data_IF_308247559564
#
_entry.id   IF_308247559564
#
_cell.length_a   1.000
_cell.length_b   1.000
_cell.length_c   1.000
_cell.angle_alpha   90.00
_cell.angle_beta   90.00
_cell.angle_gamma   90.00
#
_symmetry.space_group_name_H-M   'P 1'
#
loop_
_entity.id
_entity.type
_entity.pdbx_description
1 polymer ?
#
# COMPACT_ATOMS: atom_id res chain seq x y z
N UNK A 1 -21.52 11.20 -28.54
CA UNK A 1 -20.44 11.41 -27.84
C UNK A 1 -19.30 13.13 -28.68
N UNK A 2 -18.99 14.11 -27.84
CA UNK A 2 -18.19 14.75 -28.03
C UNK A 2 -16.54 14.10 -27.72
N UNK A 3 -15.87 13.92 -28.74
CA UNK A 3 -14.22 13.10 -28.66
C UNK A 3 -13.47 13.86 -27.51
N UNK A 4 -13.09 13.48 -27.05
CA UNK A 4 -11.92 14.06 -25.76
C UNK A 4 -11.10 14.26 -26.48
N UNK A 5 -9.66 14.90 -26.22
CA UNK A 5 -8.43 15.66 -26.57
C UNK A 5 -7.88 14.34 -27.10
N UNK A 6 -7.80 12.98 -26.04
CA UNK A 6 -7.11 12.20 -26.20
C UNK A 6 -7.43 11.38 -27.54
N UNK A 7 -8.38 11.26 -28.29
CA UNK A 7 -8.93 10.97 -29.58
C UNK A 7 -8.33 11.73 -30.83
N UNK A 8 -8.01 12.90 -30.68
CA UNK A 8 -7.28 13.59 -31.15
C UNK A 8 -5.90 13.83 -31.48
N UNK A 9 -5.27 13.42 -30.50
CA UNK A 9 -3.52 13.89 -30.17
C UNK A 9 -3.19 12.53 -30.75
N UNK A 10 -2.73 12.58 -31.58
CA UNK A 10 -1.68 11.40 -31.86
C UNK A 10 -0.42 11.20 -31.23
N UNK A 11 0.57 12.25 -31.27
CA UNK A 11 1.88 11.50 -30.25
C UNK A 11 2.17 12.89 -29.30
N UNK A 12 2.74 12.78 -28.60
CA UNK A 12 3.53 13.67 -27.80
C UNK A 12 5.10 13.78 -28.10
N UNK A 13 5.94 15.31 -27.72
CA UNK A 13 7.20 15.03 -27.70
C UNK A 13 7.39 16.33 -26.53
N UNK A 14 8.85 15.53 -26.14
CA UNK A 14 9.76 16.83 -25.49
C UNK A 14 10.61 17.32 -26.15
N UNK A 15 10.69 18.90 -25.92
CA UNK A 15 11.10 19.57 -26.46
C UNK A 15 12.95 19.94 -26.02
N UNK A 16 13.58 19.97 -26.54
CA UNK A 16 15.05 20.21 -25.90
C UNK A 16 16.18 21.24 -26.23
N UNK A 17 16.52 21.97 -26.00
CA UNK A 17 17.14 22.70 -26.66
C UNK A 17 18.90 22.18 -26.53
N UNK A 18 19.26 22.49 -27.67
CA UNK A 18 20.52 21.94 -28.16
C UNK A 18 21.57 22.50 -28.99
N UNK A 19 22.34 23.00 -28.49
CA UNK A 19 24.08 23.96 -28.92
C UNK A 19 24.33 22.63 -29.78
N UNK A 20 24.39 21.55 -29.16
CA UNK A 20 26.06 20.91 -29.81
C UNK A 20 24.71 19.37 -30.60
N UNK A 21 24.07 19.49 -31.19
CA UNK A 21 23.42 18.55 -31.94
C UNK A 21 24.39 17.38 -32.36
N UNK A 22 25.57 17.43 -33.08
CA UNK A 22 25.53 16.01 -33.56
C UNK A 22 26.09 15.32 -32.20
N UNK A 23 26.75 15.89 -31.56
CA UNK A 23 27.44 15.13 -30.22
C UNK A 23 26.27 14.73 -29.58
N UNK A 24 24.96 15.43 -29.28
CA UNK A 24 24.18 15.27 -28.56
C UNK A 24 23.08 13.83 -29.35
N UNK A 25 23.20 14.12 -30.21
CA UNK A 25 22.41 12.75 -30.93
C UNK A 25 23.30 11.71 -31.07
N UNK A 26 25.11 11.45 -31.13
CA UNK A 26 25.61 10.11 -30.91
C UNK A 26 25.47 9.34 -29.39
N UNK A 27 25.45 10.72 -28.43
CA UNK A 27 25.24 10.67 -27.23
C UNK A 27 23.81 9.77 -27.07
N UNK A 28 22.57 9.97 -27.34
CA UNK A 28 21.59 9.30 -27.46
C UNK A 28 20.85 8.42 -27.84
N UNK A 29 21.88 7.99 -29.16
CA UNK A 29 22.17 6.84 -30.32
C UNK A 29 23.19 5.75 -30.10
N UNK A 30 23.79 6.39 -29.57
CA UNK A 30 25.17 5.03 -29.49
C UNK A 30 25.38 4.50 -28.17
N UNK A 31 24.87 5.48 -26.83
CA UNK A 31 25.47 5.43 -25.92
C UNK A 31 23.96 4.61 -25.53
N UNK A 32 23.02 5.71 -25.46
CA UNK A 32 21.44 5.08 -24.75
C UNK A 32 20.72 4.18 -25.70
N UNK A 33 20.85 4.00 -27.05
CA UNK A 33 20.16 3.10 -27.93
C UNK A 33 18.50 4.17 -27.82
N UNK A 34 18.23 5.57 -28.58
CA UNK A 34 17.48 5.74 -28.59
C UNK A 34 18.01 5.73 -30.62
N UNK A 35 16.63 5.96 -31.24
CA UNK A 35 16.92 5.99 -32.91
C UNK A 35 16.41 7.45 -33.19
N UNK A 36 17.02 7.21 -34.60
CA UNK A 36 16.68 9.29 -35.11
C UNK A 36 15.09 8.33 -35.59
N UNK A 37 14.25 9.40 -35.24
CA UNK A 37 12.68 9.17 -35.90
C UNK A 37 12.53 10.21 -37.08
N UNK A 38 13.16 11.27 -36.62
CA UNK A 38 13.22 12.54 -37.99
C UNK A 38 14.54 13.04 -37.66
N UNK A 39 14.74 13.92 -39.28
CA UNK A 39 15.56 15.07 -39.25
C UNK A 39 15.52 15.40 -40.05
N UNK A 40 16.02 17.31 -39.89
CA UNK A 40 15.41 18.05 -40.86
C UNK A 40 16.35 19.48 -40.32
N UNK A 41 16.77 20.03 -41.05
CA UNK A 41 16.85 19.78 -43.10
C UNK A 41 17.88 18.59 -42.95
N UNK A 42 18.04 18.09 -44.28
CA UNK A 42 18.94 16.73 -44.09
C UNK A 42 20.31 17.16 -44.34
N UNK A 43 20.15 18.25 -45.54
CA UNK A 43 21.91 19.11 -45.64
C UNK A 43 22.54 19.44 -44.48
N UNK A 44 21.56 19.96 -43.82
CA UNK A 44 22.20 21.06 -42.74
C UNK A 44 21.31 20.91 -41.59
N UNK A 45 21.37 19.76 -40.50
CA UNK A 45 20.51 19.38 -39.36
C UNK A 45 20.33 20.39 -38.38
N UNK A 46 19.11 20.76 -38.31
CA UNK A 46 18.71 22.12 -36.72
C UNK A 46 18.00 21.71 -36.06
N UNK A 47 17.15 20.63 -36.58
CA UNK A 47 16.24 19.75 -35.92
C UNK A 47 16.47 17.94 -35.72
N UNK A 48 16.00 17.29 -35.04
CA UNK A 48 16.59 15.51 -34.76
C UNK A 48 15.26 15.41 -33.45
N UNK A 49 14.67 14.45 -34.11
CA UNK A 49 13.44 13.63 -33.55
C UNK A 49 14.08 12.20 -33.64
N UNK A 50 14.10 11.97 -32.03
CA UNK A 50 14.95 10.47 -31.50
C UNK A 50 13.39 9.83 -30.59
N UNK A 51 13.58 8.77 -30.64
CA UNK A 51 12.98 8.03 -30.08
C UNK A 51 13.25 6.60 -29.29
N UNK A 52 12.69 6.26 -28.19
CA UNK A 52 13.12 5.02 -27.14
C UNK A 52 12.39 5.27 -26.10
N UNK A 53 12.35 3.92 -25.79
CA UNK A 53 12.02 3.41 -24.29
C UNK A 53 10.32 4.34 -23.88
N UNK A 54 9.37 4.16 -24.86
CA UNK A 54 8.16 4.78 -25.07
C UNK A 54 8.01 6.31 -25.17
N UNK A 55 9.61 7.15 -25.12
CA UNK A 55 9.42 8.61 -25.27
C UNK A 55 10.13 8.97 -26.63
N UNK A 56 9.71 10.21 -27.42
CA UNK A 56 9.97 10.99 -28.57
C UNK A 56 10.47 12.19 -27.38
N UNK A 57 11.88 12.26 -28.07
CA UNK A 57 12.45 14.13 -27.97
C UNK A 57 13.05 14.67 -28.90
N UNK A 58 12.71 15.88 -29.47
CA UNK A 58 13.17 16.78 -30.10
C UNK A 58 14.11 17.74 -29.55
N UNK A 59 15.40 17.57 -30.66
CA UNK A 59 16.11 18.04 -30.27
C UNK A 59 16.61 19.29 -31.45
N UNK A 60 16.32 20.42 -30.32
CA UNK A 60 16.53 21.70 -31.55
C UNK A 60 17.74 22.63 -31.21
N UNK A 61 18.74 22.60 -32.35
CA UNK A 61 19.84 23.83 -32.28
C UNK A 61 19.20 25.59 -32.66
N UNK A 62 19.57 25.85 -30.97
CA UNK A 62 19.57 27.39 -30.51
C UNK A 62 17.77 27.57 -30.11
N UNK A 63 17.11 26.52 -29.48
CA UNK A 63 16.11 26.67 -29.01
C UNK A 63 16.41 27.34 -27.36
N UNK A 64 15.80 27.84 -26.60
CA UNK A 64 16.14 28.41 -25.54
C UNK A 64 15.11 27.56 -24.56
N UNK A 65 15.86 27.39 -23.20
CA UNK A 65 15.12 26.90 -21.79
C UNK A 65 16.27 26.05 -21.06
N UNK A 66 15.84 25.62 -20.33
CA UNK A 66 16.71 24.73 -19.50
C UNK A 66 16.97 23.07 -20.92
N UNK A 67 18.08 21.97 -20.51
CA UNK A 67 17.78 20.97 -20.97
C UNK A 67 17.35 19.54 -20.51
N UNK A 68 16.63 19.72 -19.24
CA UNK A 68 15.56 19.07 -18.54
C UNK A 68 16.67 17.67 -17.60
N UNK A 69 15.53 16.76 -17.11
CA UNK A 69 15.98 15.42 -16.77
C UNK A 69 15.44 14.37 -17.74
N UNK A 70 16.17 13.30 -17.92
CA UNK A 70 15.73 12.04 -18.56
C UNK A 70 15.91 11.12 -17.19
N UNK A 71 14.49 10.39 -16.78
CA UNK A 71 15.39 9.53 -15.92
C UNK A 71 14.91 7.85 -16.71
N UNK A 72 15.87 7.26 -16.81
CA UNK A 72 15.91 5.94 -17.27
C UNK A 72 15.87 4.61 -16.43
N UNK A 73 14.62 3.94 -16.33
CA UNK A 73 14.26 2.55 -15.29
C UNK A 73 15.11 1.65 -16.26
N UNK A 74 16.26 0.68 -15.55
CA UNK A 74 16.81 0.18 -16.15
C UNK A 74 17.10 -1.39 -15.13
N UNK A 75 16.88 -2.48 -16.11
CA UNK A 75 17.06 -3.74 -15.15
C UNK A 75 18.45 -3.61 -14.71
N UNK A 76 19.58 -3.04 -14.60
CA UNK A 76 20.80 -2.56 -14.38
C UNK A 76 21.29 -1.16 -14.69
N UNK A 77 21.17 -0.16 -14.13
CA UNK A 77 21.67 1.11 -14.33
C UNK A 77 23.44 0.77 -14.43
N UNK A 78 23.75 0.09 -13.63
CA UNK A 78 25.59 0.27 -13.28
C UNK A 78 25.98 -0.19 -15.03
N UNK A 79 25.17 -1.56 -15.67
CA UNK A 79 26.03 -1.51 -16.70
C UNK A 79 25.52 -0.53 -18.20
N UNK A 80 24.54 0.30 -17.55
CA UNK A 80 24.19 1.02 -19.16
C UNK A 80 25.08 2.55 -18.49
N UNK A 81 25.29 2.44 -17.60
CA UNK A 81 26.78 4.07 -16.75
C UNK A 81 27.65 3.67 -16.85
N UNK A 82 28.34 2.44 -17.15
CA UNK A 82 29.75 2.32 -16.72
C UNK A 82 30.00 2.26 -15.26
N UNK A 83 29.12 2.02 -14.41
CA UNK A 83 29.48 2.10 -13.03
C UNK A 83 28.97 3.61 -11.98
N UNK A 84 28.10 4.40 -13.04
CA UNK A 84 27.71 5.50 -12.69
C UNK A 84 26.35 5.48 -12.57
N UNK A 85 25.71 6.14 -11.75
CA UNK A 85 24.43 6.27 -11.64
C UNK A 85 23.76 7.33 -12.30
N UNK A 86 24.28 8.62 -12.68
CA UNK A 86 24.12 9.91 -13.51
C UNK A 86 25.01 10.27 -14.63
N UNK A 87 24.60 10.23 -15.80
CA UNK A 87 25.15 11.19 -16.91
C UNK A 87 24.89 12.57 -17.24
N UNK A 88 25.24 13.13 -17.59
CA UNK A 88 25.35 14.41 -18.35
C UNK A 88 25.35 14.13 -20.06
N UNK A 89 24.17 14.52 -20.70
CA UNK A 89 24.53 14.44 -22.22
C UNK A 89 25.20 16.00 -22.83
N UNK A 90 25.48 15.89 -24.04
CA UNK A 90 26.46 17.07 -24.44
C UNK A 90 25.82 18.57 -25.06
N UNK A 91 24.14 18.34 -25.06
CA UNK A 91 23.58 19.74 -24.19
C UNK A 91 22.85 19.65 -22.91
N UNK A 92 23.76 19.36 -21.97
CA UNK A 92 23.48 20.06 -20.75
C UNK A 92 22.09 18.83 -20.53
N UNK A 93 21.85 17.96 -20.85
CA UNK A 93 20.60 17.41 -20.42
C UNK A 93 21.23 15.91 -19.26
N UNK A 94 20.50 15.96 -17.87
CA UNK A 94 20.75 15.36 -16.84
C UNK A 94 20.01 13.78 -17.08
N UNK A 95 20.97 12.86 -17.27
CA UNK A 95 20.37 11.45 -17.33
C UNK A 95 20.38 10.65 -16.01
N UNK A 96 19.00 10.42 -15.36
CA UNK A 96 19.27 9.65 -14.20
C UNK A 96 18.83 7.94 -14.47
N UNK A 97 20.02 7.12 -13.84
CA UNK A 97 20.26 5.82 -14.37
C UNK A 97 19.51 5.18 -12.80
N UNK A 98 18.07 4.66 -12.91
CA UNK A 98 17.23 4.18 -11.86
C UNK A 98 16.87 2.63 -12.25
N UNK A 99 17.19 1.63 -11.11
CA UNK A 99 16.54 0.37 -11.15
C UNK A 99 14.89 0.53 -10.96
N UNK A 100 14.51 -0.03 -12.57
CA UNK A 100 13.63 -0.28 -12.48
C UNK A 100 12.15 -1.05 -11.98
N UNK A 101 13.11 -1.91 -11.15
CA UNK A 101 12.73 -2.56 -9.77
C UNK A 101 13.32 -2.99 -8.75
N UNK A 102 13.26 -1.46 -7.73
CA UNK A 102 14.37 -1.82 -6.82
C UNK A 102 13.21 -2.15 -5.61
N UNK A 103 14.50 -3.25 -4.59
CA UNK A 103 13.71 -3.98 -3.99
C UNK A 103 12.95 -3.35 -2.67
N UNK A 104 11.98 -3.69 -1.96
CA UNK A 104 10.99 -2.99 -0.93
C UNK A 104 12.21 -2.82 0.16
N UNK A 105 12.36 -1.75 0.76
CA UNK A 105 13.21 -1.50 2.13
C UNK A 105 11.93 -1.15 2.89
N UNK A 106 12.04 -1.44 3.76
CA UNK A 106 10.97 -1.26 5.70
C UNK A 106 12.45 -0.98 6.66
N UNK A 107 12.30 0.80 6.39
CA UNK A 107 12.67 1.30 7.37
C UNK A 107 12.63 0.62 8.77
N UNK A 108 13.63 0.56 9.43
CA UNK A 108 13.84 0.00 10.91
C UNK A 108 12.67 0.38 11.58
N UNK A 109 11.77 -0.40 12.74
CA UNK A 109 10.74 -0.15 13.35
C UNK A 109 11.27 0.72 14.56
N UNK A 110 10.22 2.04 15.02
CA UNK A 110 10.62 2.57 16.09
C UNK A 110 9.63 2.65 17.18
N UNK A 111 9.82 1.75 17.56
CA UNK A 111 8.18 1.33 18.87
C UNK A 111 7.89 2.16 19.45
N UNK A 112 7.08 2.44 19.34
CA UNK A 112 6.33 3.43 20.51
C UNK A 112 4.60 3.22 20.85
N UNK A 113 3.93 3.78 21.68
CA UNK A 113 2.69 3.32 22.07
C UNK A 113 2.22 4.21 21.24
N UNK A 114 0.77 3.75 20.76
CA UNK A 114 -0.21 4.82 20.34
C UNK A 114 -1.40 4.81 20.28
N UNK A 115 -2.22 5.62 20.64
CA UNK A 115 -3.63 5.73 20.71
C UNK A 115 -4.67 6.20 20.36
N UNK A 116 -5.27 6.28 19.34
CA UNK A 116 -6.15 7.16 18.26
C UNK A 116 -7.68 7.45 18.94
N UNK A 117 -8.80 8.06 18.79
CA UNK A 117 -9.67 8.09 19.01
C UNK A 117 -10.43 8.42 17.66
N UNK A 118 -11.97 8.06 17.41
CA UNK A 118 -12.39 8.02 16.02
C UNK A 118 -13.15 9.32 16.59
N UNK A 119 -13.42 9.88 17.89
CA UNK A 119 -14.55 10.71 17.80
C UNK A 119 -13.25 12.13 17.35
N UNK A 120 -12.28 12.04 17.04
CA UNK A 120 -11.42 13.24 16.56
C UNK A 120 -11.61 13.51 15.35
N UNK A 121 -12.38 14.01 15.35
CA UNK A 121 -13.21 15.01 13.50
C UNK A 121 -12.00 15.49 12.61
N UNK A 122 -11.04 16.42 13.38
CA UNK A 122 -9.40 16.66 12.96
C UNK A 122 -8.84 15.70 12.47
N UNK A 123 -8.53 14.54 12.75
CA UNK A 123 -8.03 13.26 12.20
C UNK A 123 -8.56 12.96 11.05
N UNK A 124 -9.41 13.38 10.53
CA UNK A 124 -9.97 13.10 8.96
C UNK A 124 -9.69 13.57 7.13
N UNK A 125 -8.85 13.31 7.04
CA UNK A 125 -8.33 13.92 5.47
C UNK A 125 -9.10 13.65 4.62
N UNK A 126 -9.05 13.95 3.31
CA UNK A 126 -9.90 13.84 2.12
C UNK A 126 -8.64 13.09 1.14
N UNK A 127 -8.56 11.60 0.51
CA UNK A 127 -7.54 11.36 -0.34
C UNK A 127 -7.64 10.89 -1.59
N UNK A 128 -7.19 9.52 -2.03
CA UNK A 128 -8.01 8.70 -3.77
C UNK A 128 -9.34 9.21 -4.07
N UNK A 129 -9.91 9.08 -4.92
CA UNK A 129 -11.22 8.78 -5.22
C UNK A 129 -12.35 9.72 -4.21
N UNK A 130 -11.97 10.78 -3.61
CA UNK A 130 -13.10 11.20 -2.52
C UNK A 130 -13.33 10.49 -1.19
N UNK A 131 -12.22 9.32 -1.10
CA UNK A 131 -12.15 8.87 -0.18
C UNK A 131 -11.66 9.68 0.84
N UNK A 132 -12.50 9.11 2.50
CA UNK A 132 -11.95 9.84 3.69
C UNK A 132 -11.06 8.87 4.95
N UNK A 133 -9.85 9.46 4.87
CA UNK A 133 -9.14 8.86 5.04
C UNK A 133 -8.61 9.03 6.95
N UNK A 134 -8.71 8.40 8.08
CA UNK A 134 -8.06 8.81 9.58
C UNK A 134 -6.66 7.39 9.55
N UNK A 135 -5.66 8.71 9.70
CA UNK A 135 -4.14 7.51 9.78
C UNK A 135 -4.71 6.98 11.52
N UNK A 136 -4.27 5.59 11.64
CA UNK A 136 -4.39 4.97 13.29
C UNK A 136 -2.78 4.87 13.80
N UNK A 137 -1.87 5.72 12.83
CA UNK A 137 -0.47 4.76 13.37
C UNK A 137 0.23 6.32 13.15
N UNK A 138 0.29 7.21 13.51
CA UNK A 138 0.52 8.82 13.02
C UNK A 138 2.10 8.95 13.11
N UNK A 139 2.72 8.22 13.94
CA UNK A 139 3.98 8.11 13.45
C UNK A 139 4.85 7.05 12.84
N UNK A 140 3.92 6.07 12.40
CA UNK A 140 4.07 5.34 11.56
C UNK A 140 5.39 4.12 11.60
N UNK A 141 5.05 3.95 12.92
CA UNK A 141 6.60 3.39 13.84
C UNK A 141 7.90 3.84 13.15
N UNK A 142 8.58 4.97 12.72
CA UNK A 142 9.72 5.15 11.90
C UNK A 142 9.63 5.09 10.70
N UNK A 143 8.41 5.12 9.94
CA UNK A 143 8.04 4.69 8.53
C UNK A 143 7.76 3.14 8.15
N UNK A 144 7.84 2.51 8.99
CA UNK A 144 7.31 0.83 8.98
C UNK A 144 6.23 0.26 8.58
N UNK A 145 5.04 1.16 9.35
CA UNK A 145 4.15 0.58 9.15
C UNK A 145 2.83 1.85 9.43
N UNK A 146 1.81 1.59 7.95
CA UNK A 146 0.69 2.34 7.98
C UNK A 146 -0.95 2.01 8.43
N UNK A 147 -1.13 1.96 9.42
CA UNK A 147 -2.88 1.47 9.75
C UNK A 147 -3.74 2.89 9.24
N UNK A 148 -4.62 2.45 8.44
CA UNK A 148 -6.16 3.80 8.18
C UNK A 148 -7.00 3.20 8.16
N UNK A 149 -8.09 3.75 8.52
CA UNK A 149 -9.25 3.88 8.24
C UNK A 149 -9.96 4.71 7.42
N UNK A 150 -10.46 3.81 6.28
CA UNK A 150 -10.64 4.56 5.39
C UNK A 150 -12.51 4.42 4.91
N UNK A 151 -13.06 5.57 4.45
CA UNK A 151 -14.55 5.57 4.75
C UNK A 151 -14.89 6.37 3.58
N UNK A 152 -15.89 5.54 2.80
CA UNK A 152 -16.84 6.19 1.45
C UNK A 152 -17.90 6.30 1.99
N UNK A 153 -18.40 7.87 2.15
CA UNK A 153 -19.70 7.86 2.70
C UNK A 153 -20.69 8.01 1.80
N UNK A 154 -20.81 8.22 0.19
CA UNK A 154 -21.64 8.22 -0.49
C UNK A 154 -21.96 7.03 -1.25
N UNK A 155 -21.36 6.35 -1.52
CA UNK A 155 -21.21 4.59 -2.03
C UNK A 155 -21.70 4.70 -3.46
N UNK A 156 -21.98 3.91 -4.00
CA UNK A 156 -22.29 3.65 -5.85
C UNK A 156 -21.26 3.23 -6.07
N UNK A 157 -20.97 3.04 -7.79
CA UNK A 157 -19.75 3.07 -8.42
C UNK A 157 -18.12 3.92 -7.96
N UNK A 158 -17.20 3.19 -7.44
CA UNK A 158 -16.25 3.75 -7.01
C UNK A 158 -15.32 4.13 -8.49
N UNK A 159 -14.87 5.57 -8.25
CA UNK A 159 -13.90 6.02 -9.94
C UNK A 159 -12.45 5.42 -9.72
N UNK A 160 -12.14 3.84 -9.38
CA UNK A 160 -11.15 3.52 -9.33
C UNK A 160 -10.50 2.51 -10.60
N UNK A 161 -8.92 2.35 -10.78
CA UNK A 161 -8.37 1.75 -11.93
C UNK A 161 -7.83 0.35 -11.76
N UNK A 162 -7.41 -0.83 -12.41
CA UNK A 162 -6.34 -1.61 -12.13
C UNK A 162 -5.32 -1.03 -11.61
N UNK A 163 -4.56 -1.19 -10.14
CA UNK A 163 -3.59 -0.98 -9.47
C UNK A 163 -2.82 -1.88 -8.97
N UNK A 164 -1.51 -1.76 -8.31
CA UNK A 164 -0.67 -2.94 -7.44
C UNK A 164 0.19 -1.96 -6.72
N UNK A 165 0.03 -2.93 -5.24
CA UNK A 165 1.18 -1.75 -4.60
C UNK A 165 2.46 -2.44 -4.18
N UNK A 166 3.64 -2.07 -4.31
CA UNK A 166 4.98 -2.61 -4.10
C UNK A 166 5.23 -2.96 -2.02
N UNK A 167 4.60 -3.89 -1.63
CA UNK A 167 4.56 -4.02 -0.42
C UNK A 167 4.94 -4.87 0.49
N UNK A 168 5.66 -4.96 1.76
CA UNK A 168 6.03 -6.35 1.96
C UNK A 168 4.10 -6.89 3.07
N UNK A 169 3.71 -6.33 3.21
CA UNK A 169 2.41 -6.81 3.92
C UNK A 169 1.00 -5.77 3.42
N UNK A 170 0.14 -6.17 3.16
CA UNK A 170 -1.33 -5.41 2.96
C UNK A 170 -2.37 -6.10 3.33
N UNK A 171 -3.61 -5.78 3.98
CA UNK A 171 -4.30 -5.95 4.12
C UNK A 171 -5.33 -4.74 4.58
N UNK A 172 -6.92 -5.99 3.86
CA UNK A 172 -8.03 -5.09 4.26
C UNK A 172 -9.31 -5.51 5.18
N UNK A 173 -9.48 -4.93 5.75
CA UNK A 173 -10.68 -5.72 6.86
C UNK A 173 -11.93 -4.70 6.25
N UNK A 174 -12.98 -4.95 5.97
CA UNK A 174 -14.33 -4.56 6.02
C UNK A 174 -14.71 -4.04 7.46
N UNK A 175 -14.76 -2.92 8.00
CA UNK A 175 -15.57 -3.37 9.47
C UNK A 175 -17.09 -2.56 9.26
N UNK A 176 -17.38 -1.76 8.32
CA UNK A 176 -18.72 -1.53 8.39
C UNK A 176 -19.17 -1.32 6.49
N UNK A 177 -20.46 -1.34 6.50
CA UNK A 177 -21.31 -1.82 4.95
C UNK A 177 -20.16 -2.83 4.31
N UNK A 178 -20.33 -2.50 2.62
CA UNK A 178 -20.18 -3.30 2.11
C UNK A 178 -18.98 -3.23 0.52
N UNK A 179 -18.16 -4.01 -0.03
CA UNK A 179 -17.41 -3.23 -0.79
C UNK A 179 -17.49 -4.73 -1.74
N UNK A 180 -17.33 -4.26 -3.04
CA UNK A 180 -17.47 -4.68 -4.24
C UNK A 180 -16.31 -4.81 -4.87
N UNK A 181 -14.90 -5.99 -4.99
CA UNK A 181 -13.98 -5.78 -5.75
C UNK A 181 -13.24 -7.19 -6.34
N UNK A 182 -12.67 -6.87 -7.10
CA UNK A 182 -11.70 -7.71 -7.82
C UNK A 182 -10.42 -7.75 -8.16
N UNK A 183 -9.94 -9.14 -8.09
CA UNK A 183 -8.33 -8.90 -7.61
C UNK A 183 -7.78 -10.09 -8.99
N UNK A 184 -6.36 -9.76 -9.51
CA UNK A 184 -5.66 -11.05 -10.05
C UNK A 184 -5.81 -12.45 -10.13
N UNK A 185 -6.33 -13.16 -10.95
CA UNK A 185 -6.14 -14.56 -10.83
C UNK A 185 -7.22 -15.19 -9.80
N UNK A 186 -7.78 -14.36 -9.22
CA UNK A 186 -9.04 -14.70 -8.23
C UNK A 186 -10.41 -14.77 -8.67
N UNK A 187 -10.61 -14.93 -9.56
CA UNK A 187 -12.01 -14.88 -10.65
C UNK A 187 -12.99 -13.75 -10.79
N UNK A 188 -14.59 -14.22 -10.64
CA UNK A 188 -15.41 -12.86 -10.66
C UNK A 188 -15.03 -11.63 -9.28
N UNK A 189 -15.43 -10.99 -10.08
CA UNK A 189 -15.96 -9.79 -8.68
C UNK A 189 -16.69 -10.39 -7.66
N UNK A 190 -15.96 -10.40 -6.10
CA UNK A 190 -16.75 -10.62 -4.90
C UNK A 190 -17.47 -8.88 -4.38
N UNK A 191 -18.19 -9.70 -2.98
CA UNK A 191 -18.97 -8.87 -2.22
C UNK A 191 -18.34 -9.20 -1.06
N UNK A 192 -16.78 -8.49 0.16
CA UNK A 192 -17.14 -7.96 1.09
C UNK A 192 -17.84 -7.35 1.65
N UNK A 193 -18.39 -7.92 3.05
CA UNK A 193 -19.18 -7.62 4.00
C UNK A 193 -18.46 -7.30 5.12
N UNK A 194 -19.20 -6.46 6.13
CA UNK A 194 -19.06 -5.91 6.99
C UNK A 194 -18.24 -7.48 8.39
N UNK A 195 -16.84 -7.59 8.42
CA UNK A 195 -16.31 -8.70 9.47
C UNK A 195 -15.65 -9.57 8.20
N UNK A 196 -15.79 -9.30 7.17
CA UNK A 196 -14.68 -10.27 5.73
C UNK A 196 -13.69 -9.07 6.14
N UNK A 197 -12.38 -10.08 5.08
CA UNK A 197 -11.09 -10.11 5.69
C UNK A 197 -9.81 -10.37 4.67
N UNK A 198 -9.40 -9.64 3.58
CA UNK A 198 -8.48 -9.73 2.29
C UNK A 198 -7.10 -9.31 2.82
N UNK A 199 -6.25 -10.32 2.15
CA UNK A 199 -4.99 -10.32 1.98
C UNK A 199 -4.19 -9.63 0.57
N UNK A 200 -3.52 -8.40 0.38
CA UNK A 200 -3.20 -8.48 -0.88
C UNK A 200 -2.17 -8.24 -1.22
N UNK A 201 -1.38 -9.69 -1.58
CA UNK A 201 0.09 -9.99 -1.43
C UNK A 201 0.46 -8.96 -2.26
N UNK A 202 1.79 -8.81 -2.36
CA UNK A 202 3.06 -7.89 -3.35
C UNK A 202 2.58 -7.59 -4.69
N UNK A 203 2.33 -6.86 -5.15
CA UNK A 203 1.59 -6.69 -6.61
C UNK A 203 1.01 -7.28 -7.25
N UNK A 204 -0.18 -7.86 -6.47
CA UNK A 204 -1.38 -8.65 -7.10
C UNK A 204 -2.28 -7.07 -7.40
N UNK A 205 -2.57 -7.37 -8.89
CA UNK A 205 -3.31 -6.49 -9.38
C UNK A 205 -5.10 -6.21 -8.93
N UNK A 206 -5.92 -5.30 -8.91
CA UNK A 206 -6.72 -5.40 -7.77
C UNK A 206 -7.58 -3.88 -8.30
N UNK A 207 -9.12 -4.22 -8.13
CA UNK A 207 -9.75 -2.90 -8.55
C UNK A 207 -10.88 -2.88 -7.67
N UNK A 208 -11.31 -1.28 -6.60
CA UNK A 208 -12.98 -1.49 -6.37
C UNK A 208 -13.45 -0.97 -7.23
N UNK A 209 -15.08 -1.69 -7.17
CA UNK A 209 -16.09 -1.28 -8.20
C UNK A 209 -17.22 -0.67 -7.83
N UNK A 210 -17.42 -1.37 -6.37
CA UNK A 210 -18.82 -0.92 -6.07
C UNK A 210 -18.56 -0.38 -4.69
N UNK A 211 -19.07 0.31 -3.54
CA UNK A 211 -19.56 0.33 -2.27
C UNK A 211 -20.83 0.58 -1.86
N UNK A 212 -21.21 0.27 -0.62
CA UNK A 212 -22.29 0.52 0.62
C UNK A 212 -22.05 2.32 0.84
N UNK A 213 -23.48 2.45 0.66
CA UNK A 213 -23.38 4.18 1.46
C UNK A 213 -22.84 3.87 2.92
N UNK A 214 -21.78 4.12 3.05
CA UNK A 214 -20.99 4.54 4.34
C UNK A 214 -19.85 3.59 5.01
N UNK A 215 -19.55 2.84 4.06
CA UNK A 215 -18.63 1.93 3.97
C UNK A 215 -17.69 2.33 4.63
N UNK A 216 -16.87 1.69 5.59
CA UNK A 216 -15.25 1.87 6.56
C UNK A 216 -15.01 0.76 6.13
N UNK A 217 -13.66 0.76 6.30
CA UNK A 217 -12.37 0.00 5.83
C UNK A 217 -10.84 0.11 6.62
N UNK A 218 -10.40 -1.20 7.35
CA UNK A 218 -9.33 -0.47 8.31
C UNK A 218 -8.06 -1.08 7.22
N UNK A 219 -7.65 -0.68 6.72
CA UNK A 219 -6.33 -0.85 5.90
C UNK A 219 -4.84 -0.93 6.79
N UNK A 220 -3.91 -1.92 6.92
CA UNK A 220 -2.69 -1.75 6.96
C UNK A 220 -1.85 -2.36 6.65
N UNK A 221 -0.65 -1.75 6.42
CA UNK A 221 0.58 -1.87 5.19
C UNK A 221 1.74 -1.79 6.05
N UNK A 222 2.89 -2.36 5.06
CA UNK A 222 4.18 -2.42 5.79
C UNK A 222 5.11 -2.48 4.36
N UNK A 223 5.81 -0.96 3.65
CA UNK A 223 6.07 -0.33 4.59
C UNK A 223 4.72 0.91 4.80
N UNK A 224 5.36 2.14 5.18
CA UNK A 224 4.10 2.81 5.74
C UNK A 224 4.28 3.54 4.25
N UNK A 225 5.47 4.24 3.60
CA UNK A 225 5.81 4.28 2.16
C UNK A 225 5.66 3.45 1.36
N UNK A 226 4.86 3.52 0.44
CA UNK A 226 5.12 2.75 -0.47
C UNK A 226 4.02 3.12 -1.79
N UNK A 227 4.53 2.76 -2.64
CA UNK A 227 3.94 2.86 -4.27
C UNK A 227 2.80 2.33 -4.82
N UNK A 228 1.89 3.17 -5.03
CA UNK A 228 0.66 2.68 -5.63
C UNK A 228 0.44 2.93 -7.70
N UNK A 229 0.78 1.67 -8.06
CA UNK A 229 0.76 1.36 -9.37
C UNK A 229 -0.03 1.42 -10.24
N UNK A 230 -0.42 2.07 -11.03
CA UNK A 230 -1.76 1.64 -11.85
C UNK A 230 -1.42 1.20 -13.21
N UNK A 231 -2.08 0.18 -13.65
CA UNK A 231 -1.93 -0.57 -14.72
C UNK A 231 -3.57 -0.51 -15.79
N UNK A 232 -2.86 0.13 -16.30
CA UNK A 232 -4.41 0.57 -17.37
C UNK A 232 -4.34 0.16 -18.25
N UNK A 233 -3.12 -1.10 -18.80
CA UNK A 233 -3.79 -1.90 -20.11
C UNK A 233 -4.37 -3.39 -19.38
N UNK A 234 -4.24 -3.53 -18.31
CA UNK A 234 -4.87 -4.64 -17.55
C UNK A 234 -6.51 -4.72 -17.12
N UNK A 235 -6.69 -5.66 -17.79
CA UNK A 235 -8.58 -5.63 -17.83
C UNK A 235 -8.83 -6.89 -16.31
N UNK A 236 -9.36 -6.59 -15.25
CA UNK A 236 -10.03 -7.43 -14.64
C UNK A 236 -11.85 -7.82 -14.73
N UNK A 237 -11.86 -9.22 -14.13
CA UNK A 237 -11.60 -10.10 -13.93
C UNK A 237 -10.33 -10.79 -15.03
N UNK A 238 -9.10 -11.64 -14.73
CA UNK A 238 -8.67 -11.91 -15.60
C UNK A 238 -9.42 -13.50 -16.02
N UNK A 239 -8.69 -13.88 -17.33
CA UNK A 239 -9.11 -15.34 -17.70
C UNK A 239 -9.08 -16.19 -16.64
N UNK A 240 -7.76 -16.44 -16.41
CA UNK A 240 -7.49 -18.09 -15.49
C UNK A 240 -7.77 -17.28 -13.83
N UNK A 241 -7.93 -18.40 -13.76
CA UNK A 241 -8.16 -18.49 -11.98
C UNK A 241 -7.42 -19.24 -11.79
N UNK A 242 -5.95 -18.81 -10.56
CA UNK A 242 -5.29 -20.01 -10.33
C UNK A 242 -5.29 -18.96 -8.63
N UNK A 243 -6.39 -19.82 -7.36
CA UNK A 243 -6.23 -19.19 -5.85
C UNK A 243 -4.97 -19.40 -5.71
N UNK A 244 -3.89 -19.96 -5.62
CA UNK A 244 -3.03 -20.78 -5.10
C UNK A 244 -1.64 -20.13 -5.34
N UNK A 245 -1.65 -18.83 -6.34
CA UNK A 245 -0.53 -18.24 -7.17
C UNK A 245 0.12 -17.19 -5.77
N UNK A 246 1.35 -17.51 -6.08
CA UNK A 246 2.54 -17.24 -5.03
C UNK A 246 2.61 -15.77 -5.60
N UNK A 247 2.41 -14.89 -4.94
CA UNK A 247 3.11 -13.61 -5.09
C UNK A 247 4.53 -13.19 -4.39
N UNK A 248 5.51 -13.34 -4.60
CA UNK A 248 6.53 -13.35 -3.95
C UNK A 248 6.63 -13.84 -2.41
N UNK A 249 6.44 -14.61 -2.30
CA UNK A 249 6.27 -15.92 -1.31
C UNK A 249 4.79 -15.70 -0.36
N UNK A 250 3.89 -14.98 -0.95
CA UNK A 250 2.44 -14.90 -0.35
C UNK A 250 1.65 -15.40 -1.50
N UNK A 251 0.47 -15.90 -0.42
CA UNK A 251 -1.22 -15.91 -1.37
C UNK A 251 -1.92 -14.85 -1.08
N UNK A 252 -3.13 -15.06 -2.18
CA UNK A 252 -4.30 -14.06 -1.74
C UNK A 252 -4.95 -14.97 -0.63
N UNK A 253 -5.78 -14.32 -0.16
CA UNK A 253 -6.41 -14.73 0.85
C UNK A 253 -7.69 -14.00 0.96
N UNK A 254 -9.23 -14.62 0.84
CA UNK A 254 -10.88 -14.26 1.11
C UNK A 254 -11.44 -14.79 2.42
N UNK A 255 -11.07 -13.73 2.87
CA UNK A 255 -11.83 -14.33 4.64
C UNK A 255 -13.28 -13.99 4.67
N UNK A 256 -13.80 -14.69 4.82
CA UNK A 256 -15.82 -14.81 4.86
C UNK A 256 -15.65 -14.65 6.61
N UNK A 257 -16.21 -14.19 7.10
CA UNK A 257 -16.61 -13.95 8.91
C UNK A 257 -17.74 -14.78 9.17
N UNK A 258 -18.35 -15.05 7.96
CA UNK A 258 -19.86 -15.79 8.49
C UNK A 258 -19.42 -17.18 8.10
N UNK A 259 -18.53 -17.54 7.63
CA UNK A 259 -17.78 -19.29 7.56
C UNK A 259 -16.47 -19.47 8.88
N UNK A 260 -16.29 -18.20 9.42
CA UNK A 260 -15.37 -18.68 10.43
C UNK A 260 -15.50 -19.31 11.65
N UNK A 261 -14.65 -19.82 12.58
CA UNK A 261 -14.75 -20.73 13.62
C UNK A 261 -14.02 -19.86 14.89
N UNK A 262 -14.66 -19.53 15.73
CA UNK A 262 -14.11 -19.36 17.13
C UNK A 262 -13.26 -20.63 17.83
N UNK A 263 -12.27 -19.86 18.39
CA UNK A 263 -11.34 -20.64 19.30
C UNK A 263 -10.98 -20.21 20.37
N UNK A 264 -10.40 -20.28 21.51
CA UNK A 264 -9.69 -19.66 22.74
C UNK A 264 -8.81 -19.08 21.84
N UNK A 265 -8.29 -17.50 22.58
CA UNK A 265 -7.53 -17.04 22.47
C UNK A 265 -6.65 -17.14 23.66
N UNK A 266 -5.40 -16.67 23.16
CA UNK A 266 -3.72 -16.56 24.55
C UNK A 266 -4.45 -15.96 25.86
N UNK A 267 -5.47 -14.96 25.91
CA UNK A 267 -5.50 -14.10 27.01
C UNK A 267 -6.88 -14.95 27.54
N UNK A 268 -7.02 -15.43 28.80
CA UNK A 268 -8.13 -15.71 29.48
C UNK A 268 -9.35 -15.31 29.12
N UNK A 269 -10.50 -16.09 28.97
CA UNK A 269 -12.09 -14.91 28.71
C UNK A 269 -11.99 -14.62 27.76
N UNK A 270 -11.45 -14.57 26.55
CA UNK A 270 -11.24 -14.54 25.07
C UNK A 270 -10.91 -15.95 24.17
N UNK A 271 -11.85 -15.46 23.13
CA UNK A 271 -11.95 -16.27 22.08
C UNK A 271 -11.45 -15.77 20.57
N UNK A 272 -10.98 -16.14 19.71
CA UNK A 272 -10.53 -15.26 18.48
C UNK A 272 -11.22 -16.13 17.30
N UNK A 273 -11.54 -15.42 15.92
CA UNK A 273 -11.65 -16.08 15.12
C UNK A 273 -10.25 -16.01 14.04
N UNK A 274 -9.40 -16.78 13.42
CA UNK A 274 -8.09 -16.42 12.49
C UNK A 274 -8.33 -16.26 11.21
N UNK A 275 -8.30 -15.07 10.78
CA UNK A 275 -8.39 -14.63 9.02
C UNK A 275 -7.62 -15.55 8.19
N UNK A 276 -6.74 -16.13 8.57
CA UNK A 276 -5.93 -17.08 8.08
C UNK A 276 -4.73 -16.40 7.27
N UNK A 277 -4.47 -15.39 7.46
CA UNK A 277 -3.00 -14.81 6.88
C UNK A 277 -1.97 -15.10 7.36
N UNK A 278 -1.65 -15.83 8.38
CA UNK A 278 -0.25 -16.52 8.37
C UNK A 278 0.28 -17.36 8.27
N UNK A 279 -1.02 -18.25 7.29
CA UNK A 279 -0.25 -19.23 6.50
C UNK A 279 0.04 -19.06 4.73
N UNK A 280 -0.84 -18.44 4.66
CA UNK A 280 -0.59 -17.11 3.42
C UNK A 280 0.74 -16.47 3.31
N UNK A 281 1.16 -16.03 4.30
CA UNK A 281 2.09 -14.96 4.39
C UNK A 281 3.90 -15.99 5.09
N UNK A 282 3.74 -17.00 5.28
CA UNK A 282 4.61 -17.86 6.00
C UNK A 282 5.12 -17.72 7.27
N UNK A 283 3.73 -16.86 8.19
CA UNK A 283 3.77 -16.48 9.80
C UNK A 283 4.80 -15.26 9.67
N UNK A 284 4.68 -14.31 8.10
CA UNK A 284 4.95 -12.89 8.78
C UNK A 284 4.14 -11.68 9.52
N UNK A 285 2.80 -12.56 9.46
CA UNK A 285 1.61 -11.55 9.82
C UNK A 285 0.38 -11.98 10.36
N UNK A 286 -0.15 -12.00 11.44
CA UNK A 286 -1.12 -13.05 11.74
C UNK A 286 -2.12 -11.62 12.10
N UNK A 287 -3.56 -11.86 11.96
CA UNK A 287 -4.68 -11.50 11.51
C UNK A 287 -6.00 -11.96 12.37
N UNK A 288 -6.44 -11.43 13.45
CA UNK A 288 -7.31 -12.25 14.16
C UNK A 288 -8.72 -11.20 14.58
N UNK A 289 -9.93 -11.82 14.63
CA UNK A 289 -10.66 -10.74 15.56
C UNK A 289 -10.89 -11.53 16.90
N UNK A 290 -11.19 -10.37 18.19
CA UNK A 290 -10.93 -11.27 19.32
C UNK A 290 -12.76 -10.94 19.86
N UNK A 291 -12.75 -11.20 21.02
CA UNK A 291 -13.82 -10.74 21.29
C UNK A 291 -14.54 -11.79 23.01
N UNK A 292 -14.94 -11.27 23.63
CA UNK A 292 -14.99 -11.66 24.75
C UNK A 292 -16.36 -13.13 24.75
N UNK A 293 -15.64 -13.74 25.73
CA UNK A 293 -16.37 -15.11 25.46
C UNK A 293 -16.31 -15.48 27.23
N UNK A 294 -15.87 -15.15 28.07
CA UNK A 294 -15.82 -15.29 29.64
C UNK A 294 -15.61 -14.38 30.53
N UNK A 295 -15.13 -14.31 31.30
CA UNK A 295 -14.82 -13.47 32.65
C UNK A 295 -13.10 -13.00 32.06
N UNK A 296 -12.84 -12.10 31.47
CA UNK A 296 -11.48 -11.60 30.74
C UNK A 296 -10.75 -11.51 32.24
N UNK A 297 -9.19 -11.76 32.14
CA UNK A 297 -8.40 -12.00 32.91
C UNK A 297 -7.90 -10.53 32.88
N UNK A 298 -7.73 -10.10 34.48
CA UNK A 298 -6.97 -8.48 34.46
C UNK A 298 -5.28 -8.64 34.29
N UNK A 299 -4.79 -9.87 34.13
CA UNK A 299 -3.58 -10.23 34.34
C UNK A 299 -2.55 -9.50 33.25
N UNK A 300 -1.89 -8.64 33.78
CA UNK A 300 -1.19 -7.73 32.41
C UNK A 300 0.24 -9.01 32.18
N UNK A 301 0.00 -7.98 30.70
CA UNK A 301 0.68 -9.25 29.54
C UNK A 301 1.65 -8.00 29.32
N UNK A 302 2.75 -9.03 28.06
CA UNK A 302 3.43 -8.30 27.66
C UNK A 302 3.88 -9.14 26.11
N UNK A 303 4.42 -8.45 25.19
CA UNK A 303 4.83 -9.28 23.95
C UNK A 303 6.08 -8.63 23.37
N UNK A 304 6.57 -9.49 22.61
CA UNK A 304 8.04 -9.28 21.85
C UNK A 304 8.22 -9.26 20.24
N UNK A 305 6.77 -8.97 19.44
CA UNK A 305 6.40 -8.76 18.08
C UNK A 305 6.96 -7.28 17.60
N UNK A 306 6.64 -7.23 16.37
CA UNK A 306 7.47 -5.92 15.67
C UNK A 306 6.25 -4.82 15.77
N UNK A 307 5.06 -5.44 15.61
CA UNK A 307 4.29 -4.68 15.81
C UNK A 307 2.93 -5.69 16.54
N UNK A 308 1.89 -5.23 17.41
CA UNK A 308 0.91 -5.38 17.58
C UNK A 308 -0.36 -3.92 17.69
N UNK A 309 -0.97 -4.06 16.46
CA UNK A 309 -1.87 -3.30 16.42
C UNK A 309 -2.93 -3.90 17.25
N UNK A 310 -3.98 -2.81 17.49
CA UNK A 310 -5.89 -3.29 17.77
C UNK A 310 -6.52 -2.10 17.98
N UNK A 311 -8.11 -2.51 16.81
CA UNK A 311 -9.07 -1.60 16.41
C UNK A 311 -9.93 -2.38 17.04
N UNK A 312 -10.93 -1.41 18.05
CA UNK A 312 -12.17 -2.05 18.67
C UNK A 312 -13.44 -1.39 17.42
N UNK A 313 -14.01 -3.02 16.90
CA UNK A 313 -14.18 -3.28 16.44
C UNK A 313 -15.95 -3.07 17.04
N UNK A 314 -16.18 -3.25 18.39
CA UNK A 314 -17.71 -2.94 18.81
C UNK A 314 -17.41 -3.27 20.13
N UNK A 315 -18.21 -2.45 21.26
CA UNK A 315 -18.09 -2.55 22.39
C UNK A 315 -17.11 -1.66 22.63
N UNK A 316 -16.36 -1.65 23.93
CA UNK A 316 -15.19 -1.15 24.67
C UNK A 316 -14.84 -1.68 25.77
N UNK A 317 -13.82 -1.54 26.17
CA UNK A 317 -12.85 -1.47 27.62
C UNK A 317 -11.76 -0.55 27.70
N UNK A 318 -11.15 -0.70 29.17
CA UNK A 318 -10.20 -0.10 29.27
C UNK A 318 -9.14 -0.33 29.54
N UNK A 319 -7.93 0.06 28.77
CA UNK A 319 -6.45 -0.26 28.19
C UNK A 319 -6.06 0.29 29.22
N UNK A 320 -5.41 -0.43 30.39
CA UNK A 320 -4.14 -0.21 31.03
C UNK A 320 -3.07 -0.73 30.34
N UNK A 321 -1.54 0.57 30.36
CA UNK A 321 -0.82 0.65 29.68
C UNK A 321 0.40 1.47 30.91
N UNK A 322 1.79 0.18 31.22
CA UNK A 322 2.73 0.73 32.36
C UNK A 322 2.14 1.34 33.50
N UNK A 323 2.56 2.55 33.91
CA UNK A 323 2.30 3.51 34.81
C UNK A 323 1.41 4.62 34.96
N UNK A 324 1.11 4.76 33.15
CA UNK A 324 -0.07 5.69 32.33
C UNK A 324 -1.17 5.62 33.00
N UNK A 325 -2.01 6.25 32.95
CA UNK A 325 -3.70 6.69 33.45
C UNK A 325 -4.41 5.47 32.46
N UNK A 326 -5.42 5.38 33.12
CA UNK A 326 -6.05 4.12 32.12
C UNK A 326 -7.37 4.70 31.14
N UNK A 327 -6.89 4.05 30.11
CA UNK A 327 -7.81 4.87 29.03
C UNK A 327 -8.97 3.99 28.27
N UNK A 328 -10.42 4.52 28.57
CA UNK A 328 -11.69 4.04 28.36
C UNK A 328 -11.33 4.01 26.67
N UNK A 329 -11.61 3.00 25.74
CA UNK A 329 -11.67 2.64 24.33
C UNK A 329 -12.96 2.50 24.31
N UNK A 330 -13.59 2.93 23.02
CA UNK A 330 -14.89 2.60 22.50
C UNK A 330 -14.45 1.88 20.97
N UNK A 331 -15.86 1.60 20.41
CA UNK A 331 -15.56 0.94 18.89
C UNK A 331 -15.29 2.29 17.85
N UNK A 332 -14.11 1.88 16.85
CA UNK A 332 -13.23 2.82 16.38
C UNK A 332 -12.36 3.34 16.14
N UNK A 333 -12.05 3.28 17.87
CA UNK A 333 -10.70 3.57 18.87
C UNK A 333 -9.68 2.28 18.20
N UNK A 334 -8.28 3.05 18.25
CA UNK A 334 -7.21 1.94 18.06
C UNK A 334 -6.05 2.40 18.81
N UNK A 335 -5.43 1.58 18.88
CA UNK A 335 -3.82 1.22 19.65
C UNK A 335 -2.92 0.44 19.39
N UNK A 336 -1.84 1.07 19.60
CA UNK A 336 -0.51 0.16 19.47
C UNK A 336 -0.02 0.26 20.68
N UNK A 337 0.78 -1.12 20.88
CA UNK A 337 1.10 -1.80 22.21
C UNK A 337 2.73 -1.66 21.79
N UNK A 338 3.94 -1.16 22.25
CA UNK A 338 5.32 -1.67 21.72
C UNK A 338 5.78 -2.84 22.30
N UNK A 339 6.58 -3.43 21.92
CA UNK A 339 7.29 -4.57 22.59
C UNK A 339 7.31 -4.52 24.01
N UNK A 340 7.49 -5.73 24.98
CA UNK A 340 8.28 -5.53 26.32
C UNK A 340 7.44 -4.65 27.30
N UNK A 341 6.32 -4.16 26.51
CA UNK A 341 5.45 -2.96 27.60
C UNK A 341 4.55 -4.04 27.99
N UNK A 342 3.91 -3.06 29.40
CA UNK A 342 2.99 -4.12 29.83
C UNK A 342 1.64 -3.18 29.69
N UNK A 343 0.70 -3.95 29.53
CA UNK A 343 -0.62 -3.63 29.04
C UNK A 343 -2.05 -4.70 29.82
N UNK A 344 -2.72 -4.17 29.99
CA UNK A 344 -4.06 -5.35 30.21
C UNK A 344 -5.32 -4.84 30.05
N UNK A 345 -6.34 -5.53 29.35
CA UNK A 345 -7.85 -5.05 29.36
C UNK A 345 -8.60 -5.49 30.40
N UNK A 346 -9.28 -4.18 31.05
CA UNK A 346 -9.86 -4.08 32.10
C UNK A 346 -11.51 -3.53 31.62
N UNK A 347 -12.45 -3.77 32.34
CA UNK A 347 -13.51 -3.66 31.75
C UNK A 347 -14.45 -3.33 30.77
N UNK A 348 -14.18 -4.50 30.19
CA UNK A 348 -14.65 -5.41 28.93
C UNK A 348 -16.08 -5.76 28.57
N UNK A 349 -16.85 -4.81 27.94
CA UNK A 349 -18.26 -4.86 27.93
C UNK A 349 -18.44 -6.26 27.13
N UNK A 350 -19.32 -7.10 27.10
CA UNK A 350 -19.96 -8.73 26.73
C UNK A 350 -19.71 -8.49 25.29
N UNK A 351 -19.89 -7.04 24.65
CA UNK A 351 -20.29 -6.72 22.84
C UNK A 351 -18.43 -6.85 22.35
N UNK A 352 -17.21 -6.31 23.30
CA UNK A 352 -16.49 -6.12 22.95
C UNK A 352 -15.63 -7.21 21.95
N UNK A 353 -15.36 -6.44 20.45
CA UNK A 353 -14.68 -7.15 19.87
C UNK A 353 -13.47 -6.49 19.15
N UNK A 354 -12.14 -6.89 18.85
CA UNK A 354 -11.22 -6.38 18.98
C UNK A 354 -10.75 -6.62 17.32
N UNK A 355 -10.02 -6.28 16.54
CA UNK A 355 -9.14 -6.83 15.22
C UNK A 355 -7.82 -6.43 15.89
N UNK A 356 -7.19 -7.57 15.98
CA UNK A 356 -5.60 -7.66 16.63
C UNK A 356 -4.74 -7.64 15.22
N UNK A 357 -3.90 -6.94 14.62
CA UNK A 357 -2.83 -7.54 13.69
C UNK A 357 -1.37 -7.26 14.27
N UNK A 358 -0.71 -8.51 14.31
CA UNK A 358 0.71 -8.52 14.84
C UNK A 358 1.59 -9.10 14.05
N UNK A 359 2.87 -8.58 13.88
CA UNK A 359 4.08 -8.76 13.00
C UNK A 359 5.08 -9.02 13.83
N UNK A 360 5.74 -10.39 14.03
CA UNK A 360 4.99 -11.49 13.14
C UNK A 360 3.91 -12.46 13.53
N UNK A 361 3.41 -13.34 12.76
CA UNK A 361 1.85 -13.77 13.16
C UNK A 361 1.94 -14.29 14.45
N UNK A 362 2.94 -15.05 15.14
CA UNK A 362 3.04 -15.51 16.49
C UNK A 362 4.05 -14.75 16.90
N UNK A 363 3.68 -14.20 18.43
CA UNK A 363 4.36 -13.51 18.88
C UNK A 363 3.85 -14.00 20.59
N UNK A 364 5.05 -13.77 21.14
CA UNK A 364 5.52 -14.94 22.37
C UNK A 364 4.27 -13.74 23.25
N UNK A 365 3.89 -13.83 24.34
CA UNK A 365 2.94 -13.68 25.30
C UNK A 365 3.24 -13.84 26.28
N UNK A 366 3.64 -13.22 27.49
CA UNK A 366 4.50 -13.25 28.70
C UNK A 366 3.48 -12.44 29.67
N UNK A 367 2.81 -13.32 30.76
CA UNK A 367 2.29 -12.90 31.65
C UNK A 367 2.98 -12.01 33.46
N UNK A 368 2.47 -11.30 33.68
CA UNK A 368 2.94 -10.89 34.84
C UNK A 368 1.98 -10.61 36.12
N UNK A 369 2.58 -11.40 37.22
CA UNK A 369 1.77 -11.28 38.33
C UNK A 369 2.19 -9.38 38.69
N UNK A 370 0.27 -9.11 39.45
CA UNK A 370 0.71 -7.76 40.53
C UNK A 370 1.56 -7.64 41.18
#
# INVERSE_FOLDING_TARGET
MNATAGDRVQAAQIVLPCAELDQTLDFFTDRLGFRVAAIYPADKPSVVVISGYGLRIQLVRGAEGAPGVVRLLCDDPSAVGDGATELTAPNGTRIELVDADPPIVVPPVQPSFVLTRVSDEASWGTGRAGMRYRDLIPDRQGGSFIASHIRIPDGGPVPDYVHFHKVRFQMIYCYKGWVRVVYEDQGQPFVMQAGDCVLQPPRIRHRVLESSPGLEVIEIGCPAEHETFGDLEMGLPTEEVIPDRDFSGQRFVRHEAAKARWQPFRLEGFEYRDIGIADATDGLAGVRVVRVSGKPSRMASSHDGELLFNFVLEGGLTLRYEDRDAERLAAGDSFVVPASKHYAFDDCSDELEILEVSLPAEIRTMYHSE
#
